data_IF_146815718900
#
_entry.id   IF_146815718900
#
_cell.length_a   1.000
_cell.length_b   1.000
_cell.length_c   1.000
_cell.angle_alpha   90.00
_cell.angle_beta   90.00
_cell.angle_gamma   90.00
#
_symmetry.space_group_name_H-M   'P 1'
#
loop_
_entity.id
_entity.type
_entity.pdbx_description
1 polymer ?
#
# COMPACT_ATOMS: atom_id res chain seq x y z
N UNK A 1 8.26 -54.81 -34.03
CA UNK A 1 7.12 -54.02 -33.57
C UNK A 1 7.51 -52.87 -32.17
N UNK A 2 6.64 -51.98 -32.99
CA UNK A 2 7.05 -50.31 -31.84
C UNK A 2 7.07 -50.34 -30.54
N UNK A 3 7.83 -49.96 -30.16
CA UNK A 3 7.58 -48.60 -29.07
C UNK A 3 8.44 -47.97 -28.79
N UNK A 4 8.92 -46.87 -29.30
CA UNK A 4 9.80 -45.44 -28.64
C UNK A 4 8.93 -44.52 -27.72
N UNK A 5 9.31 -44.29 -26.48
CA UNK A 5 8.91 -43.72 -25.68
C UNK A 5 9.77 -42.43 -25.59
N UNK A 6 8.64 -41.47 -26.41
CA UNK A 6 9.43 -40.11 -26.74
C UNK A 6 9.32 -39.49 -25.23
N UNK A 7 10.23 -39.08 -24.18
CA UNK A 7 10.12 -38.23 -23.34
C UNK A 7 10.09 -36.80 -23.41
N UNK A 8 8.95 -36.12 -23.94
CA UNK A 8 9.09 -35.09 -23.98
C UNK A 8 8.98 -34.04 -23.11
N UNK A 9 9.55 -33.84 -21.91
CA UNK A 9 9.86 -32.60 -20.72
C UNK A 9 9.60 -31.72 -21.67
N UNK A 10 8.43 -31.21 -21.28
CA UNK A 10 8.22 -29.71 -21.84
C UNK A 10 7.89 -29.25 -20.14
N UNK A 11 9.01 -28.22 -20.14
CA UNK A 11 9.50 -27.03 -18.89
C UNK A 11 9.06 -26.13 -19.73
N UNK A 12 7.34 -25.75 -19.66
CA UNK A 12 7.03 -24.49 -19.68
C UNK A 12 6.29 -24.30 -18.20
N UNK A 13 6.79 -22.57 -18.46
CA UNK A 13 6.35 -21.67 -17.47
C UNK A 13 5.85 -22.21 -15.75
N UNK A 14 6.90 -21.49 -14.68
CA UNK A 14 6.45 -21.22 -13.63
C UNK A 14 7.11 -20.12 -13.27
N UNK A 15 7.02 -18.61 -14.42
CA UNK A 15 6.97 -17.09 -14.73
C UNK A 15 5.59 -16.52 -14.77
N UNK A 16 4.88 -16.69 -13.49
CA UNK A 16 3.61 -16.34 -13.81
C UNK A 16 3.00 -16.50 -12.08
N UNK A 17 2.59 -15.68 -11.36
CA UNK A 17 1.92 -14.21 -11.64
C UNK A 17 2.11 -13.58 -10.50
N UNK A 18 2.93 -12.71 -10.47
CA UNK A 18 2.61 -11.66 -9.09
C UNK A 18 1.69 -10.45 -9.51
N UNK A 19 1.16 -10.47 -10.96
CA UNK A 19 0.66 -9.49 -11.52
C UNK A 19 -1.08 -9.89 -11.01
N UNK A 20 -1.38 -10.00 -10.45
CA UNK A 20 -2.71 -10.10 -9.81
C UNK A 20 -3.39 -10.47 -8.16
N UNK A 21 -2.74 -9.30 -7.76
CA UNK A 21 -3.58 -8.57 -6.00
C UNK A 21 -3.16 -6.83 -6.28
N UNK A 22 -3.35 -6.64 -7.01
CA UNK A 22 -3.74 -4.46 -7.09
C UNK A 22 -5.84 -4.53 -7.00
N UNK A 23 -5.54 -5.09 -6.59
CA UNK A 23 -7.34 -4.76 -6.33
C UNK A 23 -7.82 -5.22 -4.48
N UNK A 24 -7.93 -3.44 -4.34
CA UNK A 24 -8.65 -3.01 -3.09
C UNK A 24 -8.29 -3.04 -1.75
N UNK A 25 -7.22 -2.29 -1.71
CA UNK A 25 -6.42 -2.52 0.11
C UNK A 25 -8.25 -1.98 0.55
N UNK A 26 -7.84 -3.01 1.41
CA UNK A 26 -9.14 -2.61 2.82
C UNK A 26 -9.40 -1.01 3.33
N UNK A 27 -10.28 -0.63 2.87
CA UNK A 27 -10.52 0.75 2.78
C UNK A 27 -10.48 1.37 4.43
N UNK A 28 -10.14 0.44 5.39
CA UNK A 28 -10.04 0.15 6.99
C UNK A 28 -8.25 0.72 7.52
N UNK A 29 -7.49 -0.01 6.52
CA UNK A 29 -6.10 0.63 6.62
C UNK A 29 -5.57 2.23 6.61
N UNK A 30 -6.61 2.91 5.85
CA UNK A 30 -5.83 3.85 5.82
C UNK A 30 -6.61 5.13 6.24
N UNK A 31 -7.53 4.73 7.31
CA UNK A 31 -8.39 5.35 8.58
C UNK A 31 -7.68 6.52 9.29
N UNK A 32 -6.29 6.34 9.72
CA UNK A 32 -5.44 7.52 10.27
C UNK A 32 -4.34 7.64 10.23
N UNK A 33 -4.00 7.92 8.74
CA UNK A 33 -2.45 8.45 8.17
C UNK A 33 -2.76 9.90 8.76
N UNK A 34 -3.56 10.64 9.58
CA UNK A 34 -4.36 12.07 9.43
C UNK A 34 -2.63 12.45 9.88
N UNK A 35 -2.87 13.93 9.41
CA UNK A 35 -1.56 15.39 9.41
C UNK A 35 -0.73 15.10 9.72
N UNK A 36 0.19 15.71 8.59
CA UNK A 36 1.31 16.76 9.28
C UNK A 36 2.87 15.92 8.97
N UNK A 37 3.81 16.52 9.29
CA UNK A 37 5.09 16.39 9.18
C UNK A 37 5.78 15.28 10.03
N UNK A 38 5.07 14.84 10.63
CA UNK A 38 5.99 13.98 11.47
C UNK A 38 5.12 12.20 11.50
N UNK A 39 4.50 12.26 10.47
CA UNK A 39 4.15 10.63 9.86
C UNK A 39 4.83 9.94 9.32
N UNK A 40 6.43 10.89 8.64
CA UNK A 40 7.56 10.34 7.70
C UNK A 40 8.44 9.53 8.70
N UNK A 41 8.34 9.73 10.37
CA UNK A 41 9.57 9.30 10.80
C UNK A 41 9.12 7.94 11.47
N UNK A 42 7.98 7.82 11.04
CA UNK A 42 6.86 6.64 11.80
C UNK A 42 6.45 5.97 10.94
N UNK A 43 5.50 6.26 10.00
CA UNK A 43 4.31 6.11 9.20
C UNK A 43 4.32 5.62 7.41
N UNK A 44 4.67 4.27 7.76
CA UNK A 44 4.65 4.17 6.02
C UNK A 44 3.32 4.25 5.23
N UNK A 45 3.25 5.53 4.36
CA UNK A 45 2.37 5.42 3.78
C UNK A 45 2.38 5.47 1.91
N UNK A 46 1.70 5.01 1.26
CA UNK A 46 1.55 5.29 -0.15
C UNK A 46 1.72 6.64 -1.11
N UNK A 47 1.35 7.52 0.02
CA UNK A 47 1.00 9.19 -0.24
C UNK A 47 2.82 9.54 -0.10
N UNK A 48 3.68 8.50 -0.21
CA UNK A 48 5.38 9.30 -0.35
C UNK A 48 5.92 9.28 -1.41
N UNK A 49 6.56 10.65 -1.50
CA UNK A 49 8.09 10.08 -2.59
C UNK A 49 9.16 9.44 -2.38
N UNK A 50 9.75 8.59 -2.81
CA UNK A 50 11.33 8.36 -2.47
C UNK A 50 12.35 8.75 -3.47
N UNK A 51 13.29 8.46 -3.03
CA UNK A 51 14.83 9.04 -3.62
C UNK A 51 14.69 8.23 -5.00
N UNK A 52 14.91 6.43 -4.34
CA UNK A 52 14.60 5.80 -5.72
C UNK A 52 13.52 4.76 -5.81
N UNK A 53 13.55 4.38 -7.11
CA UNK A 53 11.60 3.65 -7.48
C UNK A 53 11.85 2.18 -6.33
N UNK A 54 13.06 1.55 -6.02
CA UNK A 54 13.16 0.23 -4.99
C UNK A 54 12.36 1.09 -3.80
N UNK A 55 12.59 1.78 -3.09
CA UNK A 55 12.90 1.99 -2.11
C UNK A 55 10.97 2.69 -2.16
N UNK A 56 10.73 3.09 -3.22
CA UNK A 56 9.60 3.28 -3.24
C UNK A 56 8.45 2.03 -3.12
N UNK A 57 8.91 0.70 -3.85
CA UNK A 57 8.91 -0.68 -3.58
C UNK A 57 8.86 -1.19 -2.72
N UNK A 58 9.56 -0.98 -1.45
CA UNK A 58 9.47 -1.56 -0.55
C UNK A 58 8.74 -0.52 0.74
N UNK A 59 8.12 0.21 0.26
CA UNK A 59 7.09 0.95 1.13
C UNK A 59 5.84 0.38 0.94
N UNK A 60 5.69 0.31 -0.79
CA UNK A 60 4.08 -0.16 -1.21
C UNK A 60 4.21 -2.01 -0.22
N UNK A 61 5.21 -2.53 -0.56
CA UNK A 61 5.56 -3.82 -0.34
C UNK A 61 5.04 -4.26 0.80
N UNK A 62 5.93 -3.17 2.54
CA UNK A 62 5.63 -3.34 3.56
C UNK A 62 4.20 -2.56 3.95
N UNK A 63 3.41 -2.18 3.16
CA UNK A 63 2.17 -1.30 3.78
C UNK A 63 1.17 -2.45 3.32
N UNK A 64 0.85 -2.97 2.24
CA UNK A 64 0.17 -4.30 1.98
C UNK A 64 0.59 -5.56 2.84
N UNK A 65 1.85 -5.90 2.75
CA UNK A 65 2.04 -7.28 4.18
C UNK A 65 2.23 -6.86 5.50
N UNK A 66 2.21 -5.59 5.67
CA UNK A 66 1.99 -5.54 7.20
C UNK A 66 1.02 -4.89 7.79
N UNK A 67 -0.12 -4.59 6.73
CA UNK A 67 -1.92 -4.63 6.72
C UNK A 67 -2.21 -6.00 6.76
N UNK A 68 -1.55 -6.65 5.88
CA UNK A 68 -2.67 -8.48 5.79
C UNK A 68 -1.88 -9.30 7.02
N UNK A 69 -1.21 -8.89 7.27
CA UNK A 69 -0.54 -9.30 8.74
C UNK A 69 -1.94 -8.86 9.68
N UNK A 70 -1.95 -7.50 9.84
CA UNK A 70 -2.61 -6.73 11.19
C UNK A 70 -4.10 -7.38 10.94
N UNK A 71 -4.82 -7.74 9.61
CA UNK A 71 -5.70 -8.21 9.98
C UNK A 71 -5.52 -9.71 10.32
N UNK A 72 -4.78 -10.42 10.08
CA UNK A 72 -4.68 -11.58 10.47
C UNK A 72 -5.04 -11.57 11.72
N UNK A 73 -3.79 -10.84 12.25
CA UNK A 73 -3.96 -10.97 13.66
C UNK A 73 -4.90 -10.80 14.58
N UNK A 74 -5.70 -9.82 14.00
CA UNK A 74 -7.19 -9.14 14.61
C UNK A 74 -8.02 -10.00 14.58
N UNK A 75 -8.49 -11.23 13.33
CA UNK A 75 -9.10 -12.00 13.25
C UNK A 75 -8.72 -12.89 13.88
N UNK A 76 -7.28 -13.15 14.35
CA UNK A 76 -7.18 -14.05 15.21
C UNK A 76 -7.59 -13.89 16.78
N UNK A 77 -7.01 -12.47 17.23
CA UNK A 77 -7.81 -11.96 18.31
C UNK A 77 -9.02 -12.08 18.88
N UNK A 78 -10.23 -12.41 17.56
CA UNK A 78 -11.25 -12.37 17.63
C UNK A 78 -12.03 -13.58 17.16
N UNK A 79 -11.12 -14.62 16.60
CA UNK A 79 -11.24 -15.72 16.65
C UNK A 79 -12.26 -16.64 16.52
N UNK A 80 -13.22 -16.59 17.61
CA UNK A 80 -13.96 -17.20 18.42
C UNK A 80 -15.51 -16.33 18.11
N UNK A 81 -15.31 -14.97 17.99
CA UNK A 81 -16.14 -13.82 18.08
C UNK A 81 -17.37 -13.42 17.12
N UNK A 82 -16.95 -14.24 15.69
CA UNK A 82 -17.24 -14.14 13.95
C UNK A 82 -17.83 -15.47 13.71
N UNK A 83 -18.99 -15.70 13.89
CA UNK A 83 -19.65 -16.97 13.11
C UNK A 83 -19.58 -16.99 11.72
N UNK A 84 -18.73 -17.70 10.99
CA UNK A 84 -18.78 -17.57 8.76
C UNK A 84 -19.96 -18.18 8.80
N UNK A 85 -20.86 -18.80 9.32
CA UNK A 85 -22.34 -18.66 8.61
C UNK A 85 -23.13 -17.31 8.75
N UNK A 86 -22.77 -16.41 9.66
CA UNK A 86 -23.56 -15.26 9.33
C UNK A 86 -23.45 -14.49 7.59
N UNK A 87 -24.65 -14.09 7.62
CA UNK A 87 -24.50 -12.80 6.36
C UNK A 87 -23.77 -12.05 6.19
N UNK A 88 -23.02 -12.16 4.93
CA UNK A 88 -21.88 -11.11 4.98
C UNK A 88 -21.81 -9.84 5.68
N UNK A 89 -23.06 -9.02 5.52
CA UNK A 89 -23.44 -7.75 6.01
C UNK A 89 -23.35 -7.58 7.62
N UNK A 90 -23.97 -9.16 8.33
CA UNK A 90 -23.51 -8.83 9.64
C UNK A 90 -22.19 -9.35 10.05
N UNK A 91 -21.25 -9.87 9.37
CA UNK A 91 -19.59 -10.14 10.20
C UNK A 91 -19.28 -8.75 9.95
N UNK A 92 -19.33 -8.08 8.67
CA UNK A 92 -18.54 -6.89 8.56
C UNK A 92 -19.36 -5.41 9.21
N UNK A 93 -20.27 -5.63 9.62
CA UNK A 93 -20.91 -5.19 11.34
C UNK A 93 -20.09 -5.22 12.08
N UNK A 94 -20.22 -6.70 12.68
CA UNK A 94 -19.56 -6.96 13.96
C UNK A 94 -17.93 -6.83 13.79
N UNK A 95 -17.48 -7.26 12.88
CA UNK A 95 -15.75 -6.65 12.91
C UNK A 95 -15.21 -5.01 12.79
N UNK A 96 -16.31 -4.25 12.32
CA UNK A 96 -16.72 -2.48 12.75
C UNK A 96 -16.61 -3.09 14.00
N UNK A 97 -17.69 -3.27 14.61
CA UNK A 97 -18.09 -3.06 16.46
C UNK A 97 -16.77 -3.51 16.61
N UNK A 98 -15.78 -4.98 16.70
CA UNK A 98 -14.69 -5.55 17.33
C UNK A 98 -13.44 -4.95 16.93
N UNK A 99 -13.21 -4.01 16.06
CA UNK A 99 -12.48 -3.07 15.76
C UNK A 99 -12.31 -1.92 16.40
N UNK A 100 -13.29 -1.25 16.86
CA UNK A 100 -13.55 -0.49 17.73
C UNK A 100 -13.02 -0.78 19.58
N UNK A 101 -13.77 -1.38 19.55
CA UNK A 101 -13.16 -2.13 21.05
C UNK A 101 -11.75 -2.58 21.54
N UNK A 102 -11.11 -2.79 20.09
CA UNK A 102 -9.38 -3.69 19.71
C UNK A 102 -9.20 -2.07 20.46
N UNK A 103 -9.68 -0.76 19.55
CA UNK A 103 -9.16 0.39 19.64
C UNK A 103 -8.74 1.09 21.06
N UNK A 104 -10.00 0.47 21.62
CA UNK A 104 -10.34 1.03 23.55
C UNK A 104 -9.33 0.48 24.10
N UNK A 105 -9.11 -0.92 23.84
CA UNK A 105 -7.94 -2.05 24.54
C UNK A 105 -6.45 -1.49 24.06
N UNK A 106 -6.29 -0.37 24.32
CA UNK A 106 -4.74 0.17 24.04
C UNK A 106 -3.32 -1.00 24.19
N UNK A 107 -3.73 -2.01 25.15
CA UNK A 107 -2.51 -3.28 25.14
C UNK A 107 -2.51 -4.20 24.36
N UNK A 108 -4.30 -5.01 23.80
CA UNK A 108 -3.92 -5.67 22.88
C UNK A 108 -3.34 -4.74 21.51
N UNK A 109 -3.85 -3.97 20.99
CA UNK A 109 -3.91 -3.35 20.16
C UNK A 109 -2.54 -2.67 19.66
N UNK A 110 -1.50 -2.47 20.97
CA UNK A 110 -0.18 -2.60 20.93
C UNK A 110 0.50 -3.72 19.91
N UNK A 111 0.14 -5.04 21.46
CA UNK A 111 0.69 -6.12 21.00
C UNK A 111 0.24 -6.81 19.42
N UNK A 112 -0.57 -6.12 18.93
CA UNK A 112 -1.30 -6.85 17.50
C UNK A 112 -0.01 -5.90 16.40
N UNK A 113 0.06 -4.42 16.92
CA UNK A 113 0.75 -3.95 15.78
C UNK A 113 2.17 -4.47 16.25
N UNK A 114 2.61 -4.88 16.77
CA UNK A 114 4.01 -4.83 17.42
C UNK A 114 4.49 -6.79 16.62
N UNK A 115 3.26 -7.64 16.90
CA UNK A 115 3.45 -8.38 15.80
C UNK A 115 3.40 -8.28 13.82
N UNK A 116 2.45 -7.56 13.74
CA UNK A 116 2.52 -7.05 12.39
C UNK A 116 3.39 -6.13 12.09
N UNK A 117 4.09 -5.35 13.02
CA UNK A 117 4.94 -4.15 12.29
C UNK A 117 4.13 -3.46 11.89
N UNK A 118 3.14 -2.95 12.12
CA UNK A 118 1.92 -2.07 11.38
C UNK A 118 2.16 -0.63 12.17
N UNK A 119 2.73 0.30 11.02
CA UNK A 119 3.19 1.18 11.96
C UNK A 119 4.99 1.26 12.44
N UNK A 120 5.35 0.22 12.41
CA UNK A 120 6.62 0.14 12.16
C UNK A 120 7.49 0.87 11.36
N UNK A 121 9.01 1.77 11.84
CA UNK A 121 9.33 2.69 11.03
C UNK A 121 10.18 1.70 9.86
N UNK A 122 10.67 2.05 8.63
CA UNK A 122 11.62 1.36 7.28
C UNK A 122 12.57 2.15 6.88
N UNK A 123 13.19 1.46 6.73
CA UNK A 123 14.95 2.32 6.35
C UNK A 123 14.79 2.47 4.77
N UNK A 124 14.21 3.69 4.59
CA UNK A 124 13.61 4.56 3.30
C UNK A 124 14.27 5.85 3.47
N UNK A 125 14.59 6.15 2.45
CA UNK A 125 14.83 7.60 1.89
C UNK A 125 13.58 8.35 1.44
N UNK A 126 12.02 8.39 1.98
CA UNK A 126 10.92 8.56 1.62
C UNK A 126 10.45 9.93 2.30
N UNK A 127 9.62 10.67 1.89
CA UNK A 127 9.27 12.05 2.38
C UNK A 127 7.71 12.33 1.82
N UNK A 128 6.96 12.55 2.80
CA UNK A 128 5.60 13.15 1.82
C UNK A 128 5.83 13.91 0.53
N UNK A 129 4.52 14.21 0.00
CA UNK A 129 4.63 15.08 -1.18
C UNK A 129 4.71 16.71 -0.54
N UNK A 130 5.36 17.57 -1.32
CA UNK A 130 5.01 19.13 -0.44
C UNK A 130 4.02 19.36 -1.07
N UNK A 131 3.12 20.14 -0.70
CA UNK A 131 1.52 21.30 -1.07
C UNK A 131 1.98 21.93 -1.96
N UNK A 132 3.00 21.80 -3.23
CA UNK A 132 2.98 22.52 -4.25
C UNK A 132 3.01 22.11 -5.87
N UNK A 133 3.08 22.87 -6.72
CA UNK A 133 2.90 22.49 -7.84
C UNK A 133 4.14 21.45 -8.35
N UNK A 134 3.58 20.74 -8.59
CA UNK A 134 4.86 19.51 -9.36
C UNK A 134 4.43 19.29 -11.31
N UNK A 135 5.58 18.59 -11.37
CA UNK A 135 5.75 18.42 -12.93
C UNK A 135 5.86 16.66 -12.38
N UNK A 136 5.45 16.12 -13.84
CA UNK A 136 6.02 14.28 -13.93
C UNK A 136 7.40 14.61 -15.26
N UNK A 137 8.76 13.96 -14.36
CA UNK A 137 9.95 14.33 -14.80
C UNK A 137 9.91 12.93 -15.81
N UNK A 138 9.40 12.05 -15.09
CA UNK A 138 9.44 10.41 -15.45
C UNK A 138 8.53 9.55 -15.19
N UNK A 139 7.80 8.92 -16.60
CA UNK A 139 6.70 8.04 -16.65
C UNK A 139 7.36 7.20 -17.13
N UNK A 140 6.97 5.84 -16.10
CA UNK A 140 7.62 4.18 -16.77
C UNK A 140 6.83 4.00 -17.76
N UNK A 141 7.66 3.99 -18.43
CA UNK A 141 6.98 3.48 -20.46
C UNK A 141 5.90 2.19 -19.74
N UNK A 142 5.90 1.40 -18.93
CA UNK A 142 5.25 0.11 -18.47
C UNK A 142 5.70 -0.14 -17.12
N UNK A 143 5.15 1.24 -16.02
CA UNK A 143 4.49 1.29 -15.22
C UNK A 143 3.72 1.61 -13.99
N UNK A 144 3.42 1.09 -12.90
CA UNK A 144 2.24 2.79 -12.32
C UNK A 144 3.11 3.63 -11.89
N UNK A 145 4.41 3.49 -11.83
CA UNK A 145 5.36 4.29 -11.01
C UNK A 145 5.50 5.79 -11.80
N UNK A 146 5.74 7.03 -11.22
CA UNK A 146 6.05 8.00 -11.84
C UNK A 146 7.33 9.10 -10.98
N UNK A 147 8.40 9.50 -11.63
CA UNK A 147 9.04 10.38 -11.03
C UNK A 147 8.63 11.46 -11.11
N UNK A 148 7.97 12.48 -9.49
CA UNK A 148 7.94 13.75 -9.83
C UNK A 148 8.30 15.01 -8.91
N UNK A 149 8.72 15.84 -9.33
CA UNK A 149 9.80 16.94 -8.88
C UNK A 149 8.65 18.10 -8.78
N UNK A 150 8.65 18.60 -7.59
CA UNK A 150 8.36 20.43 -7.75
C UNK A 150 8.27 21.71 -8.52
N UNK A 151 7.88 21.86 -8.83
CA UNK A 151 8.00 22.71 -9.85
C UNK A 151 9.50 24.02 -9.78
N UNK A 152 9.20 24.66 -8.68
CA UNK A 152 10.81 25.06 -8.17
C UNK A 152 11.68 24.61 -8.85
N UNK A 153 12.07 23.43 -9.19
CA UNK A 153 12.57 22.62 -9.15
C UNK A 153 13.30 21.25 -7.80
N UNK A 154 14.36 20.82 -7.91
CA UNK A 154 15.18 19.70 -6.63
C UNK A 154 14.84 18.35 -7.43
N UNK A 155 15.40 17.10 -6.69
CA UNK A 155 15.35 15.93 -7.59
C UNK A 155 13.94 15.54 -7.29
N UNK A 156 13.78 14.71 -8.32
CA UNK A 156 12.25 13.94 -8.84
C UNK A 156 12.23 12.83 -7.50
N UNK A 157 11.42 12.82 -7.19
CA UNK A 157 10.46 11.76 -6.50
C UNK A 157 9.63 10.78 -6.99
N UNK A 158 10.02 9.50 -6.65
CA UNK A 158 9.22 7.95 -7.02
C UNK A 158 8.03 7.67 -6.63
N UNK A 159 6.85 7.33 -7.19
CA UNK A 159 5.56 7.62 -6.34
C UNK A 159 4.69 6.44 -7.52
N UNK A 160 3.77 6.05 -6.88
CA UNK A 160 2.52 5.42 -7.52
C UNK A 160 1.76 6.07 -8.50
N UNK A 161 1.36 5.94 -9.67
CA UNK A 161 0.81 7.31 -10.36
C UNK A 161 -0.85 7.67 -10.16
N UNK A 162 -1.50 6.24 -9.41
CA UNK A 162 -2.75 6.65 -9.04
C UNK A 162 -2.73 7.10 -7.54
N UNK A 163 -1.59 7.36 -6.97
CA UNK A 163 -1.54 7.59 -5.37
C UNK A 163 -1.25 9.01 -5.79
N UNK A 164 -0.56 9.69 -6.78
CA UNK A 164 -0.59 10.84 -7.20
C UNK A 164 -1.50 11.70 -7.72
N UNK A 165 -2.32 11.23 -8.10
CA UNK A 165 -3.10 12.01 -9.33
C UNK A 165 -4.76 11.84 -7.90
N UNK A 166 -4.81 11.14 -6.72
CA UNK A 166 -5.41 10.98 -5.84
C UNK A 166 -5.34 12.71 -5.44
N UNK A 167 -3.94 13.29 -5.45
CA UNK A 167 -3.87 14.47 -4.38
C UNK A 167 -3.45 15.41 -5.69
N UNK A 168 -3.69 15.17 -6.72
CA UNK A 168 -2.89 16.54 -7.65
C UNK A 168 -3.65 16.61 -8.75
N UNK A 169 -3.85 17.40 -8.92
CA UNK A 169 -4.99 17.23 -10.46
C UNK A 169 -4.40 18.45 -11.24
N UNK A 170 -3.79 17.71 -12.35
CA UNK A 170 -3.40 18.33 -14.11
C UNK A 170 -4.18 19.74 -14.03
N UNK A 171 -3.56 20.95 -13.97
CA UNK A 171 -3.58 22.16 -14.08
C UNK A 171 -3.96 22.46 -15.89
N UNK A 172 -4.63 23.94 -16.24
CA UNK A 172 -4.81 24.12 -17.14
C UNK A 172 -3.52 23.84 -18.42
N UNK A 173 -2.29 23.86 -18.22
CA UNK A 173 -1.15 23.98 -19.25
C UNK A 173 -0.77 23.12 -19.19
N UNK A 174 -1.69 21.91 -18.45
CA UNK A 174 -1.44 20.06 -19.21
C UNK A 174 -0.21 19.55 -18.77
N UNK A 175 0.77 19.97 -17.93
CA UNK A 175 2.31 20.00 -17.79
C UNK A 175 2.38 19.84 -16.30
N UNK A 176 1.88 20.86 -15.69
CA UNK A 176 1.86 21.39 -14.07
C UNK A 176 0.96 20.58 -13.54
N UNK A 177 1.02 20.00 -12.16
CA UNK A 177 -0.38 19.45 -11.25
C UNK A 177 -0.15 20.03 -10.19
N UNK A 178 -1.14 20.62 -9.84
CA UNK A 178 -1.80 21.26 -8.66
C UNK A 178 -2.33 20.43 -7.60
N UNK A 179 -1.38 20.71 -6.17
CA UNK A 179 -2.19 20.32 -5.16
C UNK A 179 -4.03 20.21 -5.25
N UNK A 180 -5.08 18.79 -4.67
CA UNK A 180 -6.48 19.04 -4.35
C UNK A 180 -6.35 20.09 -3.58
N UNK A 181 -7.26 20.74 -3.10
CA UNK A 181 -7.58 21.43 -2.03
C UNK A 181 -8.53 20.63 -1.11
#
# INVERSE_FOLDING_TARGET
MLRIVSLFVISLFALGSLAQARTVLPRFAIGTLSASKDAIKGGLNVWSSCKTKDDYEKVLDAVITRTETHEREFYQYFRDRIDKNWPKKKRDEENKRLYRLLETNRRELSKINEKSKFGAPLDVDCKPFPRTKMIIEKNSAFGDHICVRPLTGGACGWTDKRAFKGFYSLGTDSKTWSPNR
#
